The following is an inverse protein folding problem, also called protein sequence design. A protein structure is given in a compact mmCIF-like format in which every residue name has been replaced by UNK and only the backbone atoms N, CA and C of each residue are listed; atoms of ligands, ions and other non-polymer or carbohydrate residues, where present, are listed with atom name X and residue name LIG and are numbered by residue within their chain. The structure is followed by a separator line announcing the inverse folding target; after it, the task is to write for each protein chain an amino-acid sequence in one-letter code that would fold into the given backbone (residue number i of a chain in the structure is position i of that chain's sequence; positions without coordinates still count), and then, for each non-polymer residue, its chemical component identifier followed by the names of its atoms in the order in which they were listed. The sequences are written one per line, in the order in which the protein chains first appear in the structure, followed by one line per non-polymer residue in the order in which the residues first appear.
data_IF_539953493350
#
_entry.id   IF_539953493350
#
_cell.length_a   1.000
_cell.length_b   1.000
_cell.length_c   1.000
_cell.angle_alpha   90.00
_cell.angle_beta   90.00
_cell.angle_gamma   90.00
#
_symmetry.space_group_name_H-M   'P 1'
#
loop_
_entity.id
_entity.type
_entity.pdbx_description
1 polymer ?
#
# COMPACT_ATOMS: atom_id res chain seq x y z
N UNK A 1 -11.02 11.23 -11.59
CA UNK A 1 -12.62 10.33 -11.10
C UNK A 1 -12.17 10.21 -9.95
N UNK A 2 -11.53 9.73 -9.16
CA UNK A 2 -11.26 8.99 -7.67
C UNK A 2 -11.75 10.52 -6.48
N UNK A 3 -11.18 11.61 -6.97
CA UNK A 3 -11.37 12.51 -6.11
C UNK A 3 -12.73 13.25 -5.87
N UNK A 4 -13.49 13.06 -6.96
CA UNK A 4 -14.91 14.18 -7.42
C UNK A 4 -15.19 13.00 -6.65
N UNK A 5 -15.59 11.27 -6.85
CA UNK A 5 -16.27 10.33 -6.29
C UNK A 5 -16.43 10.34 -4.97
N UNK A 6 -15.08 10.70 -4.59
CA UNK A 6 -15.03 10.55 -2.97
C UNK A 6 -15.79 12.16 -2.53
N UNK A 7 -15.81 12.62 -3.05
CA UNK A 7 -16.08 14.59 -2.81
C UNK A 7 -17.85 14.18 -2.75
N UNK A 8 -18.40 13.59 -4.19
CA UNK A 8 -19.56 13.18 -4.16
C UNK A 8 -20.80 12.25 -2.73
N UNK A 9 -19.92 11.12 -2.75
CA UNK A 9 -19.76 10.27 -1.80
C UNK A 9 -19.60 10.96 -0.45
N UNK A 10 -18.85 11.58 0.02
CA UNK A 10 -18.18 11.80 1.35
C UNK A 10 -18.48 13.39 1.97
N UNK A 11 -18.74 14.01 0.95
CA UNK A 11 -18.85 15.67 0.85
C UNK A 11 -17.19 15.99 0.82
N UNK A 12 -16.09 15.31 1.37
CA UNK A 12 -14.73 15.83 1.24
C UNK A 12 -13.82 15.17 0.37
N UNK A 13 -13.08 16.47 -0.33
CA UNK A 13 -11.89 16.17 -1.07
C UNK A 13 -10.79 15.53 -0.64
N UNK A 14 -10.28 14.33 -0.98
CA UNK A 14 -8.68 13.92 -0.06
C UNK A 14 -7.61 14.72 -0.97
N UNK A 15 -6.70 14.75 0.33
CA UNK A 15 -5.80 15.98 -0.18
C UNK A 15 -4.33 14.75 -0.27
N UNK A 16 -4.61 13.66 0.81
CA UNK A 16 -3.44 12.44 0.67
C UNK A 16 -4.42 11.48 -0.44
N UNK A 17 -2.99 11.06 -0.78
CA UNK A 17 -2.71 9.51 -1.39
C UNK A 17 -2.68 8.38 -1.10
N UNK A 18 -2.86 7.32 -1.40
CA UNK A 18 -2.95 5.95 -1.16
C UNK A 18 -2.80 5.49 -2.01
N UNK A 19 -1.61 5.00 -2.86
CA UNK A 19 -1.70 3.99 -3.98
C UNK A 19 -2.09 2.55 -3.65
N UNK A 20 -2.42 1.79 -4.50
CA UNK A 20 -2.39 0.49 -4.46
C UNK A 20 -1.11 -0.10 -4.00
N UNK A 21 -1.03 -1.39 -2.84
CA UNK A 21 0.08 -1.91 -2.48
C UNK A 21 1.43 -0.69 -2.03
N UNK A 22 1.02 0.49 -1.76
CA UNK A 22 1.92 1.26 -1.43
C UNK A 22 2.79 1.63 -2.40
N UNK A 23 2.66 1.14 -3.86
CA UNK A 23 3.84 1.25 -4.76
C UNK A 23 4.11 3.45 -4.89
N UNK A 24 5.19 3.33 -4.75
CA UNK A 24 5.58 4.86 -4.51
C UNK A 24 7.45 4.83 -5.13
N UNK A 25 7.65 5.46 -5.95
CA UNK A 25 9.02 6.31 -6.48
C UNK A 25 9.01 7.92 -7.07
N UNK A 26 9.86 8.51 -7.14
CA UNK A 26 9.71 9.42 -6.50
C UNK A 26 9.15 10.19 -8.38
N UNK A 27 9.28 9.61 -9.11
CA UNK A 27 8.52 10.43 -10.45
C UNK A 27 6.96 10.21 -10.14
N UNK A 28 6.27 8.93 -9.48
CA UNK A 28 5.19 8.74 -9.10
C UNK A 28 4.68 9.66 -7.99
N UNK A 29 5.34 10.40 -6.94
CA UNK A 29 5.59 11.31 -6.50
C UNK A 29 5.18 12.60 -6.59
N UNK A 30 6.01 12.57 -7.83
CA UNK A 30 6.40 14.03 -8.82
C UNK A 30 4.65 14.21 -9.74
N UNK A 31 3.82 13.31 -10.24
CA UNK A 31 3.01 12.83 -10.88
C UNK A 31 1.58 13.48 -9.61
N UNK A 32 1.60 12.96 -8.64
CA UNK A 32 0.83 12.89 -7.25
C UNK A 32 0.30 14.36 -7.02
N UNK A 33 2.10 15.10 -7.03
CA UNK A 33 1.75 16.79 -6.67
C UNK A 33 1.26 17.54 -8.02
N UNK A 34 1.17 17.34 -9.01
CA UNK A 34 1.01 17.86 -10.30
C UNK A 34 -0.56 17.34 -10.20
N UNK A 35 -0.71 16.26 -9.53
CA UNK A 35 -2.29 16.19 -9.59
C UNK A 35 -2.87 17.58 -9.03
N UNK A 36 -2.58 17.51 -7.81
CA UNK A 36 -2.67 18.22 -6.69
C UNK A 36 -2.92 18.26 -5.14
N UNK A 37 -2.42 16.96 -5.03
CA UNK A 37 -2.09 16.06 -3.98
C UNK A 37 -1.14 16.42 -2.93
N UNK A 38 -1.48 16.93 -1.81
CA UNK A 38 -0.48 17.27 -0.84
C UNK A 38 0.34 16.33 0.34
N UNK A 39 -0.14 14.99 0.24
CA UNK A 39 0.89 14.02 0.55
C UNK A 39 0.57 12.94 -0.38
N UNK A 40 1.22 11.83 0.12
CA UNK A 40 1.28 10.55 -0.40
C UNK A 40 1.63 9.72 0.72
N UNK A 41 1.38 8.57 1.27
CA UNK A 41 1.61 7.24 1.69
C UNK A 41 2.30 6.12 1.40
N UNK A 42 3.38 6.02 1.74
CA UNK A 42 4.48 5.37 1.65
C UNK A 42 5.15 3.95 2.32
N UNK A 43 5.58 2.89 1.47
CA UNK A 43 6.27 2.10 2.42
C UNK A 43 7.51 2.68 3.26
N UNK A 44 7.80 2.13 4.24
CA UNK A 44 8.80 2.48 5.25
C UNK A 44 9.95 1.74 5.24
N UNK A 45 9.71 0.90 3.76
CA UNK A 45 11.46 -0.10 3.40
C UNK A 45 12.70 0.21 4.46
N UNK A 46 13.23 -0.75 4.77
CA UNK A 46 14.66 -0.38 5.30
C UNK A 46 15.52 -0.05 4.44
N UNK A 47 15.46 -0.26 2.86
CA UNK A 47 16.64 -0.37 2.39
C UNK A 47 16.63 1.15 1.38
N UNK A 48 15.09 2.06 1.82
CA UNK A 48 15.25 3.22 1.30
C UNK A 48 15.13 4.33 2.63
N UNK A 49 14.77 3.67 3.52
CA UNK A 49 15.08 4.55 5.06
C UNK A 49 16.26 4.65 5.72
N UNK A 50 17.14 3.72 5.29
CA UNK A 50 18.91 3.23 5.80
C UNK A 50 18.92 3.67 7.06
N UNK A 51 19.16 4.48 7.88
CA UNK A 51 19.28 4.85 9.21
C UNK A 51 18.20 5.63 9.68
N UNK A 52 17.23 6.43 8.43
CA UNK A 52 15.84 7.36 9.10
C UNK A 52 14.99 6.65 9.82
N UNK A 53 14.69 7.16 10.71
CA UNK A 53 12.94 6.77 11.40
C UNK A 53 11.75 7.29 10.34
N UNK A 54 11.22 5.99 10.16
CA UNK A 54 9.84 6.21 9.31
C UNK A 54 8.94 7.07 10.43
N UNK A 55 8.91 7.59 11.56
CA UNK A 55 8.21 8.31 12.22
C UNK A 55 8.04 10.02 12.11
N UNK A 56 8.67 10.26 11.09
CA UNK A 56 8.89 11.74 10.67
C UNK A 56 7.80 11.65 9.26
N UNK A 57 7.85 12.97 8.82
CA UNK A 57 6.97 13.78 7.66
C UNK A 57 8.12 13.67 6.85
N UNK A 58 8.97 13.34 5.19
CA UNK A 58 9.63 13.70 4.69
C UNK A 58 8.61 14.10 3.16
N UNK A 59 9.46 15.14 2.71
CA UNK A 59 9.09 15.53 0.84
C UNK A 59 9.82 14.37 0.53
N UNK A 60 9.17 14.45 -1.19
CA UNK A 60 9.60 13.82 -2.25
C UNK A 60 10.76 14.47 -2.91
N UNK A 61 11.89 14.18 -3.24
CA UNK A 61 12.83 14.44 -3.59
C UNK A 61 12.55 15.37 -4.95
N UNK A 62 11.81 14.84 -6.10
CA UNK A 62 11.21 15.45 -7.41
C UNK A 62 10.75 16.28 -7.08
N UNK A 63 9.79 16.62 -6.22
CA UNK A 63 8.56 17.62 -6.01
C UNK A 63 8.68 18.03 -4.40
N UNK A 64 8.90 19.17 -3.81
CA UNK A 64 8.66 19.02 -2.19
C UNK A 64 7.99 19.35 -2.02
N UNK A 65 6.58 19.95 -2.92
CA UNK A 65 4.94 19.81 -2.53
C UNK A 65 4.79 18.92 -1.90
N UNK A 66 5.09 17.94 -1.96
CA UNK A 66 4.01 16.28 -1.90
C UNK A 66 4.81 16.10 -0.43
N UNK A 67 4.30 15.93 0.52
CA UNK A 67 4.29 15.00 1.84
C UNK A 67 4.49 13.75 1.67
N UNK A 68 5.77 12.82 2.40
CA UNK A 68 5.46 11.83 2.59
C UNK A 68 5.25 11.15 4.20
N UNK A 69 4.25 9.92 4.01
CA UNK A 69 3.75 9.31 5.19
C UNK A 69 4.41 7.97 5.33
N UNK A 70 5.76 7.90 6.37
CA UNK A 70 5.94 6.17 5.79
C UNK A 70 5.70 5.31 7.01
N UNK A 71 5.17 4.37 5.85
CA UNK A 71 4.26 3.07 7.19
C UNK A 71 5.43 3.05 7.91
N UNK A 72 5.24 2.58 9.31
CA UNK A 72 5.73 1.92 10.00
C UNK A 72 5.86 0.27 9.63
N UNK A 73 6.60 -0.17 8.88
CA UNK A 73 6.17 -1.90 8.30
C UNK A 73 6.59 -2.49 9.81
N UNK A 74 7.33 -2.64 10.75
CA UNK A 74 7.67 -3.38 11.73
C UNK A 74 6.27 -3.46 12.59
N UNK A 75 5.99 -2.38 13.18
CA UNK A 75 4.61 -2.05 14.00
C UNK A 75 3.26 -2.90 13.29
N UNK A 76 3.76 -2.36 12.04
CA UNK A 76 2.62 -2.94 11.26
C UNK A 76 1.91 -4.27 11.22
N UNK A 77 3.55 -4.73 10.88
CA UNK A 77 3.40 -6.42 10.18
C UNK A 77 2.97 -6.96 11.46
N UNK A 78 4.20 -6.78 13.07
CA UNK A 78 3.82 -7.36 14.33
C UNK A 78 1.86 -7.59 14.28
N UNK A 79 0.88 -6.86 13.91
CA UNK A 79 -0.08 -6.78 14.05
C UNK A 79 -0.69 -8.10 12.68
N UNK A 80 -0.59 -7.49 11.60
CA UNK A 80 -0.78 -8.57 10.16
C UNK A 80 -0.48 -9.56 10.04
N UNK A 81 0.65 -9.89 10.50
CA UNK A 81 1.41 -11.23 10.29
C UNK A 81 1.60 -11.85 11.19
N UNK A 82 2.60 -11.11 12.41
CA UNK A 82 2.85 -11.90 13.63
C UNK A 82 2.03 -12.49 14.72
N UNK A 83 0.39 -11.53 14.36
CA UNK A 83 -0.29 -11.32 15.59
C UNK A 83 -0.42 -13.06 16.44
N UNK A 84 -0.86 -13.78 15.44
CA UNK A 84 -1.19 -15.09 15.73
C UNK A 84 0.08 -16.04 15.90
N UNK A 85 1.12 -15.84 15.70
CA UNK A 85 2.30 -16.60 15.67
C UNK A 85 3.10 -17.08 17.26
N UNK A 86 2.65 -18.13 17.65
CA UNK A 86 2.76 -18.42 19.10
C UNK A 86 4.14 -18.71 19.45
N UNK A 87 5.51 -18.78 18.29
CA UNK A 87 6.91 -18.87 18.10
C UNK A 87 7.83 -17.19 18.20
N UNK A 88 6.58 -16.38 17.89
CA UNK A 88 7.41 -15.00 18.00
C UNK A 88 7.98 -14.94 19.68
N UNK A 89 8.66 -13.63 19.60
CA UNK A 89 9.00 -13.59 21.22
C UNK A 89 8.37 -12.85 21.81
N UNK A 90 7.58 -11.96 21.20
CA UNK A 90 6.51 -11.21 21.60
C UNK A 90 5.43 -11.27 21.86
N UNK A 91 4.64 -12.85 21.82
CA UNK A 91 3.71 -13.35 21.42
C UNK A 91 3.15 -13.74 22.99
N UNK A 92 2.32 -13.16 23.20
CA UNK A 92 0.71 -12.77 22.86
C UNK A 92 1.21 -11.10 22.90
N UNK A 93 0.71 -10.74 21.37
CA UNK A 93 0.73 -9.49 21.73
C UNK A 93 -0.44 -8.80 21.95
N UNK A 94 -0.31 -7.81 23.20
CA UNK A 94 -1.43 -7.33 24.34
C UNK A 94 -1.40 -5.48 23.58
N UNK A 95 -2.84 -5.00 23.83
CA UNK A 95 -3.01 -3.60 23.39
C UNK A 95 -2.42 -2.59 24.31
N UNK A 96 -1.97 -3.11 25.62
CA UNK A 96 -1.05 -1.91 26.23
C UNK A 96 0.74 -1.73 25.88
N UNK A 97 0.88 -3.71 25.53
CA UNK A 97 1.73 -3.54 24.72
C UNK A 97 2.31 -2.94 24.31
N UNK A 98 1.96 -3.27 22.70
CA UNK A 98 1.65 -2.44 21.69
C UNK A 98 1.85 -0.48 21.73
N UNK A 99 0.86 -0.20 22.40
CA UNK A 99 0.37 1.05 22.65
C UNK A 99 1.54 1.59 23.57
N UNK A 100 2.11 1.20 24.58
CA UNK A 100 3.30 1.11 25.33
C UNK A 100 4.74 1.27 24.48
N UNK A 101 5.05 0.32 23.32
CA UNK A 101 6.11 0.63 22.30
C UNK A 101 5.71 2.09 21.73
N UNK A 102 4.53 2.37 21.28
CA UNK A 102 4.54 3.61 20.27
C UNK A 102 4.54 4.93 21.16
N UNK A 103 4.25 4.94 22.91
CA UNK A 103 4.70 6.04 23.48
C UNK A 103 5.66 5.85 24.27
N UNK A 104 6.55 4.57 24.13
CA UNK A 104 8.34 4.73 24.32
C UNK A 104 9.20 5.69 22.97
N UNK A 105 8.86 6.04 22.20
CA UNK A 105 9.55 6.28 20.68
C UNK A 105 10.20 7.76 21.20
N UNK A 106 11.74 7.56 20.81
CA UNK A 106 12.21 8.91 21.12
C UNK A 106 11.49 10.24 20.78
N UNK A 107 12.03 11.42 21.68
CA UNK A 107 11.14 12.92 21.85
C UNK A 107 11.56 13.01 20.01
N UNK A 108 10.69 13.98 19.49
CA UNK A 108 10.54 14.26 18.14
C UNK A 108 10.28 13.18 17.17
N UNK A 109 10.33 11.95 17.78
CA UNK A 109 9.54 10.96 16.25
C UNK A 109 7.84 11.23 16.87
N UNK A 110 7.41 11.88 16.21
CA UNK A 110 5.76 12.47 16.75
C UNK A 110 4.83 11.71 15.91
N UNK A 111 5.49 11.07 14.56
CA UNK A 111 4.22 10.86 13.18
C UNK A 111 4.30 9.24 13.35
N UNK A 112 3.74 8.45 13.47
CA UNK A 112 3.61 6.74 13.49
C UNK A 112 2.17 6.83 12.42
N UNK A 113 2.63 5.84 11.39
CA UNK A 113 1.84 5.68 10.57
C UNK A 113 1.93 4.03 10.17
N UNK A 114 1.15 3.51 11.08
CA UNK A 114 0.12 1.81 10.75
C UNK A 114 -0.91 1.75 9.69
N UNK A 115 -0.24 0.94 8.45
CA UNK A 115 -1.08 0.56 7.85
C UNK A 115 -1.04 -1.23 7.65
N UNK A 116 -2.19 -1.49 7.12
CA UNK A 116 -2.75 -2.90 6.51
C UNK A 116 -3.78 -3.28 5.86
N UNK A 117 -3.77 -4.37 5.78
CA UNK A 117 -4.93 -5.04 4.65
C UNK A 117 -6.13 -5.11 6.02
N UNK A 118 -7.41 -4.99 5.28
CA UNK A 118 -8.12 -5.81 6.00
C UNK A 118 -8.72 -7.31 6.20
N UNK A 119 -8.16 -7.65 5.20
CA UNK A 119 -7.86 -9.31 5.62
C UNK A 119 -6.52 -9.40 6.07
N UNK A 120 -6.08 -9.10 7.06
CA UNK A 120 -5.42 -9.49 8.55
C UNK A 120 -6.43 -9.62 9.57
N UNK A 121 -7.72 -9.09 8.95
CA UNK A 121 -8.77 -9.73 9.85
C UNK A 121 -9.31 -10.79 9.10
N UNK A 122 -9.41 -12.29 10.06
CA UNK A 122 -10.03 -13.09 10.14
C UNK A 122 -9.10 -14.09 8.68
N UNK A 123 -8.58 -13.35 7.59
CA UNK A 123 -7.51 -13.87 7.01
C UNK A 123 -6.15 -14.41 7.38
N UNK A 124 -5.12 -13.71 7.25
CA UNK A 124 -4.40 -13.26 8.29
C UNK A 124 -4.02 -14.09 9.75
N UNK A 125 -4.67 -13.18 10.23
CA UNK A 125 -5.32 -13.66 11.56
C UNK A 125 -6.34 -13.97 12.05
N UNK A 126 -6.51 -15.51 12.08
CA UNK A 126 -7.86 -16.18 12.46
C UNK A 126 -8.67 -15.02 13.81
N UNK A 127 -10.13 -15.50 13.73
CA UNK A 127 -10.14 -14.64 14.88
C UNK A 127 -10.35 -14.78 16.18
N UNK A 128 -10.34 -16.39 16.16
CA UNK A 128 -9.77 -16.69 17.49
C UNK A 128 -8.63 -16.82 18.04
N UNK A 129 -7.73 -15.67 17.68
CA UNK A 129 -6.73 -15.08 17.65
C UNK A 129 -6.66 -13.57 18.94
N UNK A 130 -8.31 -13.49 18.86
CA UNK A 130 -8.92 -12.34 19.44
C UNK A 130 -8.13 -10.94 19.35
N UNK A 131 -8.16 -11.01 17.64
CA UNK A 131 -7.40 -9.42 17.04
C UNK A 131 -8.41 -8.23 16.86
N UNK A 132 -9.82 -8.73 16.81
CA UNK A 132 -10.90 -7.76 17.43
C UNK A 132 -10.94 -6.91 18.78
N UNK A 133 -10.48 -7.99 19.45
CA UNK A 133 -10.47 -7.74 21.37
C UNK A 133 -9.46 -6.80 20.92
N UNK A 134 -8.21 -6.97 20.67
CA UNK A 134 -6.69 -5.85 20.52
C UNK A 134 -7.33 -4.61 20.15
N UNK A 135 -8.11 -4.84 18.97
CA UNK A 135 -8.40 -3.18 18.08
C UNK A 135 -9.47 -2.36 19.08
N UNK A 136 -10.24 -2.99 19.85
CA UNK A 136 -10.81 -2.25 20.50
C UNK A 136 -10.27 -1.73 21.39
N UNK A 137 -9.54 -2.02 22.39
CA UNK A 137 -8.51 -1.71 23.33
C UNK A 137 -7.69 -1.12 23.09
N UNK A 138 -7.18 -0.65 21.69
CA UNK A 138 -6.01 0.56 21.34
C UNK A 138 -6.39 1.92 21.66
N UNK A 139 -7.90 2.19 21.55
CA UNK A 139 -8.03 3.67 21.27
C UNK A 139 -7.70 3.66 23.16
N UNK A 140 -8.70 3.29 23.58
CA UNK A 140 -8.88 3.59 25.57
C UNK A 140 -6.92 3.85 26.05
N UNK A 141 -6.61 2.36 25.69
CA UNK A 141 -4.72 2.53 26.01
C UNK A 141 -3.86 4.15 25.47
N UNK A 142 -4.58 4.39 24.01
CA UNK A 142 -3.50 5.27 23.62
C UNK A 142 -4.36 6.58 24.24
N UNK A 143 -5.47 6.47 24.83
CA UNK A 143 -5.30 7.97 25.31
C UNK A 143 -5.33 8.16 26.98
N UNK A 144 -4.85 6.94 27.31
CA UNK A 144 -4.36 6.80 28.55
C UNK A 144 -2.53 7.22 28.43
N UNK A 145 -2.18 6.63 27.35
CA UNK A 145 -0.69 7.20 27.39
C UNK A 145 -0.21 7.92 26.60
N UNK A 146 -1.20 9.06 25.90
CA UNK A 146 -1.16 10.45 25.74
C UNK A 146 -0.88 10.35 23.78
N UNK A 147 -1.00 9.06 23.62
CA UNK A 147 -1.31 8.62 22.44
C UNK A 147 -2.22 9.26 21.57
N UNK A 148 -2.31 10.24 20.31
CA UNK A 148 -3.48 10.80 19.48
C UNK A 148 -3.70 10.21 18.31
N UNK A 149 -4.48 9.94 17.56
CA UNK A 149 -5.27 9.78 16.58
C UNK A 149 -5.09 11.33 15.44
N UNK A 150 -4.78 11.34 14.72
CA UNK A 150 -5.22 11.88 13.30
C UNK A 150 -5.33 11.55 11.96
N UNK A 151 -6.05 12.42 11.15
CA UNK A 151 -5.94 11.82 9.59
C UNK A 151 -4.63 12.40 9.10
N UNK A 152 -4.57 11.45 7.89
CA UNK A 152 -3.58 11.63 7.03
C UNK A 152 -3.48 13.89 6.62
N UNK A 153 -4.04 14.09 6.13
CA UNK A 153 -4.35 15.53 6.04
C UNK A 153 -3.66 16.31 7.32
N UNK A 154 -4.53 15.83 8.19
CA UNK A 154 -4.08 16.99 9.72
C UNK A 154 -2.26 16.69 9.96
N UNK A 155 -1.81 15.26 9.87
CA UNK A 155 -0.32 15.28 9.89
C UNK A 155 0.27 16.14 9.16
N UNK A 156 -0.24 16.32 7.82
CA UNK A 156 1.11 16.66 7.08
C UNK A 156 0.75 18.66 6.87
N UNK A 157 -0.32 19.03 7.78
CA UNK A 157 -0.58 20.30 8.22
C UNK A 157 0.38 20.76 8.81
N UNK A 158 0.26 20.04 10.09
CA UNK A 158 1.07 20.20 11.45
C UNK A 158 2.51 19.87 11.45
N UNK A 159 2.91 18.98 10.61
CA UNK A 159 4.34 18.60 10.90
C UNK A 159 4.88 18.74 9.29
N UNK A 160 5.84 20.00 9.40
CA UNK A 160 6.65 20.28 8.60
C UNK A 160 8.01 19.14 7.68
N UNK A 161 8.20 18.42 7.07
CA UNK A 161 8.79 17.65 6.01
C UNK A 161 10.32 18.11 7.16
N UNK A 162 10.93 16.40 7.45
CA UNK A 162 12.43 17.29 8.16
C UNK A 162 13.36 16.90 6.40
N UNK A 163 12.97 16.89 6.00
CA UNK A 163 13.74 16.68 4.54
C UNK A 163 13.28 15.73 3.30
N UNK A 164 14.23 16.02 2.41
CA UNK A 164 13.58 14.95 1.03
C UNK A 164 14.11 13.26 1.41
N UNK A 165 13.15 12.40 0.61
CA UNK A 165 13.36 10.75 0.96
C UNK A 165 13.68 10.58 -0.95
N UNK A 166 14.84 10.41 -0.94
CA UNK A 166 15.07 9.84 -2.30
C UNK A 166 14.90 8.22 -2.54
N UNK A 167 14.04 8.13 -3.69
CA UNK A 167 13.64 7.11 -3.83
C UNK A 167 13.12 6.49 -5.38
N UNK A 168 14.37 6.08 -6.11
CA UNK A 168 14.59 6.30 -7.37
C UNK A 168 13.92 4.97 -7.64
N UNK A 169 14.05 3.87 -7.37
CA UNK A 169 13.03 2.16 -7.79
C UNK A 169 11.95 2.39 -6.94
N UNK A 170 10.97 2.05 -7.46
CA UNK A 170 9.45 1.40 -6.69
C UNK A 170 9.74 0.93 -5.90
N UNK A 171 9.00 1.27 -4.58
CA UNK A 171 9.21 0.59 -3.42
C UNK A 171 7.35 -0.19 -3.61
N UNK A 172 7.16 -1.15 -2.78
CA UNK A 172 5.90 -1.22 -2.12
C UNK A 172 5.64 -2.19 -0.56
N UNK A 173 4.77 -2.13 -0.64
CA UNK A 173 5.02 -3.19 0.99
C UNK A 173 4.47 -4.50 0.97
N UNK A 174 4.53 -5.11 -0.49
CA UNK A 174 4.33 -6.40 -0.81
C UNK A 174 5.77 -7.07 -0.97
N UNK A 175 5.84 -8.26 -0.13
CA UNK A 175 6.67 -9.20 -0.03
C UNK A 175 7.62 -8.91 1.20
N UNK A 176 8.83 -9.02 1.20
CA UNK A 176 9.55 -9.14 2.31
C UNK A 176 10.95 -8.15 1.39
N UNK A 177 10.92 -8.55 0.52
CA UNK A 177 11.76 -7.54 -0.27
C UNK A 177 11.29 -5.90 -0.55
N UNK A 178 10.02 -5.68 -0.20
CA UNK A 178 9.51 -4.45 -0.49
C UNK A 178 10.09 -3.30 -1.80
N UNK A 179 9.56 -4.28 -3.08
CA UNK A 179 9.38 -3.78 -4.10
C UNK A 179 8.01 -4.46 -4.79
N UNK A 180 8.81 -4.21 -6.28
CA UNK A 180 7.45 -4.56 -7.87
C UNK A 180 7.50 -5.69 -8.27
N UNK A 181 8.62 -6.72 -7.61
CA UNK A 181 9.03 -7.87 -7.92
C UNK A 181 7.81 -9.22 -7.71
N UNK A 182 6.85 -8.54 -6.80
CA UNK A 182 5.46 -9.34 -6.84
C UNK A 182 4.68 -9.32 -7.90
N UNK A 183 4.53 -8.36 -8.82
CA UNK A 183 3.63 -8.21 -9.66
C UNK A 183 4.35 -8.16 -11.19
N UNK A 184 6.09 -7.15 -11.24
CA UNK A 184 6.58 -7.75 -12.69
C UNK A 184 8.02 -8.30 -12.38
N UNK A 185 7.95 -8.91 -11.30
CA UNK A 185 9.38 -10.05 -12.02
C UNK A 185 9.77 -10.79 -12.25
N UNK A 186 8.45 -11.88 -12.82
CA UNK A 186 8.86 -13.13 -13.90
C UNK A 186 8.05 -12.62 -15.57
N UNK A 187 9.00 -13.52 -15.95
CA UNK A 187 8.42 -13.26 -17.92
C UNK A 187 7.30 -13.12 -18.13
N UNK A 188 5.78 -13.81 -17.47
CA UNK A 188 4.52 -13.71 -17.67
C UNK A 188 4.11 -12.63 -17.25
N UNK A 189 4.41 -11.73 -16.00
CA UNK A 189 3.78 -10.96 -15.49
C UNK A 189 4.77 -9.35 -16.34
N UNK A 190 5.86 -9.18 -16.66
CA UNK A 190 6.26 -8.27 -17.83
C UNK A 190 5.39 -8.55 -19.10
N UNK A 191 5.48 -9.47 -19.63
CA UNK A 191 4.63 -9.94 -20.84
C UNK A 191 3.24 -9.19 -20.83
N UNK A 192 2.18 -9.61 -19.83
CA UNK A 192 1.24 -9.23 -19.54
C UNK A 192 0.69 -7.88 -19.73
N UNK A 193 2.08 -7.09 -18.75
CA UNK A 193 2.09 -5.98 -18.41
C UNK A 193 2.37 -5.08 -19.79
N UNK A 194 3.52 -5.44 -20.65
CA UNK A 194 3.56 -4.38 -21.76
C UNK A 194 2.70 -4.64 -22.77
N UNK A 195 1.78 -5.71 -23.13
CA UNK A 195 0.96 -5.89 -24.04
C UNK A 195 -0.53 -5.16 -23.67
N UNK A 196 -0.95 -5.06 -22.02
CA UNK A 196 -1.61 -3.85 -21.53
C UNK A 196 -0.99 -2.67 -21.95
N UNK A 197 -0.12 -2.46 -21.65
CA UNK A 197 0.59 -1.04 -22.05
C UNK A 197 1.18 -0.35 -23.38
N UNK A 198 0.77 -1.23 -24.36
CA UNK A 198 1.35 -0.76 -25.78
C UNK A 198 0.86 0.85 -25.88
N UNK A 199 1.62 1.36 -26.72
CA UNK A 199 1.32 2.52 -26.54
C UNK A 199 0.26 2.79 -27.45
N UNK A 200 -0.18 1.55 -28.46
CA UNK A 200 -1.17 2.16 -29.41
C UNK A 200 -2.62 1.39 -28.78
N UNK A 201 -2.47 0.63 -27.92
CA UNK A 201 -3.62 0.24 -26.60
C UNK A 201 -3.99 1.05 -25.89
N UNK A 202 -2.53 2.43 -25.47
CA UNK A 202 -3.22 3.24 -24.48
C UNK A 202 -4.23 4.11 -24.79
N UNK A 203 -3.56 4.65 -26.33
CA UNK A 203 -3.86 5.77 -27.34
C UNK A 203 -5.08 5.47 -27.92
N UNK A 204 -5.53 4.70 -27.97
CA UNK A 204 -6.93 3.85 -28.55
C UNK A 204 -8.08 4.14 -27.17
N UNK A 205 -7.36 3.75 -25.72
CA UNK A 205 -8.19 4.46 -24.62
C UNK A 205 -8.30 5.34 -24.54
N UNK A 206 -7.27 6.01 -24.44
CA UNK A 206 -7.43 7.66 -24.19
C UNK A 206 -8.48 8.13 -25.18
N UNK A 207 -8.42 7.91 -26.26
CA UNK A 207 -9.35 8.26 -27.37
C UNK A 207 -10.71 7.74 -27.32
N UNK A 208 -10.84 6.82 -26.64
CA UNK A 208 -12.13 5.87 -26.40
C UNK A 208 -13.41 6.67 -25.62
N UNK A 209 -14.46 6.75 -25.91
CA UNK A 209 -15.70 7.60 -24.93
C UNK A 209 -17.07 6.26 -24.82
N UNK A 210 -16.50 5.20 -25.27
CA UNK A 210 -17.05 4.40 -24.83
C UNK A 210 -16.87 3.78 -22.79
N UNK A 211 -17.74 4.28 -22.29
CA UNK A 211 -17.79 3.52 -20.90
C UNK A 211 -17.22 2.08 -20.59
N UNK A 212 -17.71 1.26 -21.24
CA UNK A 212 -17.45 0.45 -20.82
C UNK A 212 -16.46 -0.56 -21.11
N UNK A 213 -15.74 0.04 -22.12
CA UNK A 213 -14.10 -0.28 -22.74
C UNK A 213 -13.19 0.26 -21.56
N UNK A 214 -13.52 1.62 -20.96
CA UNK A 214 -12.71 2.23 -20.11
C UNK A 214 -13.18 1.30 -18.85
N UNK A 215 -14.18 0.83 -18.31
CA UNK A 215 -14.42 0.13 -17.18
C UNK A 215 -13.72 -0.79 -17.37
N UNK A 216 -13.27 -1.76 -18.49
CA UNK A 216 -12.94 -3.22 -18.71
C UNK A 216 -11.25 -2.98 -18.43
N UNK A 217 -10.98 -1.65 -19.63
CA UNK A 217 -9.98 -1.30 -18.90
C UNK A 217 -8.73 -0.81 -17.68
N UNK A 218 -10.17 -0.83 -17.15
CA UNK A 218 -9.71 -0.30 -15.49
C UNK A 218 -9.66 -1.25 -15.10
N UNK A 219 -10.54 -2.44 -15.06
CA UNK A 219 -10.16 -3.76 -14.17
C UNK A 219 -9.01 -4.90 -14.63
N UNK A 220 -8.61 -4.66 -16.41
CA UNK A 220 -7.55 -5.10 -16.38
C UNK A 220 -6.25 -4.23 -15.68
N UNK A 221 -6.09 -3.72 -15.08
CA UNK A 221 -5.03 -3.13 -14.56
C UNK A 221 -4.76 -3.13 -13.17
N UNK A 222 -5.80 -3.86 -12.47
CA UNK A 222 -5.60 -4.41 -11.25
C UNK A 222 -4.40 -5.01 -10.78
N UNK A 223 -4.13 -4.62 -9.81
CA UNK A 223 -2.71 -5.16 -9.52
C UNK A 223 -2.94 -6.92 -8.98
N UNK A 224 -4.03 -7.61 -8.88
CA UNK A 224 -4.14 -8.32 -8.13
C UNK A 224 -4.08 -9.39 -9.49
N UNK A 225 -4.72 -9.16 -10.88
CA UNK A 225 -3.97 -9.66 -11.80
C UNK A 225 -2.81 -10.35 -11.89
N UNK A 226 -1.83 -9.42 -11.84
CA UNK A 226 -0.43 -9.65 -11.59
C UNK A 226 0.16 -10.42 -10.82
N UNK A 227 -0.16 -10.22 -9.60
CA UNK A 227 -0.07 -11.04 -8.36
C UNK A 227 -0.13 -12.80 -8.49
N UNK A 228 -1.77 -12.73 -9.07
CA UNK A 228 -2.02 -14.06 -9.08
C UNK A 228 -0.52 -15.13 -10.12
N UNK A 229 -0.19 -14.28 -11.08
CA UNK A 229 0.90 -14.66 -11.86
C UNK A 229 2.01 -14.72 -11.04
N UNK A 230 2.50 -14.39 -9.97
CA UNK A 230 3.92 -14.77 -9.27
C UNK A 230 4.21 -16.39 -9.09
N UNK A 231 5.84 -16.12 -9.05
CA UNK A 231 6.27 -17.44 -8.77
C UNK A 231 6.89 -17.44 -8.11
N UNK A 232 7.12 -16.30 -7.02
CA UNK A 232 7.54 -16.08 -5.53
C UNK A 232 6.70 -16.99 -4.54
N UNK A 233 7.44 -17.62 -3.75
CA UNK A 233 6.76 -18.97 -2.99
C UNK A 233 7.68 -17.73 -1.43
N UNK A 234 6.53 -16.84 -0.86
CA UNK A 234 6.93 -16.08 0.30
C UNK A 234 6.57 -16.56 1.90
N UNK A 235 6.32 -18.13 1.51
CA UNK A 235 6.06 -18.21 3.24
C UNK A 235 4.70 -17.99 3.15
N UNK A 236 4.06 -17.06 2.57
CA UNK A 236 2.73 -16.95 3.43
C UNK A 236 2.03 -17.94 2.10
N UNK A 237 0.69 -18.41 2.06
CA UNK A 237 0.11 -19.20 1.32
C UNK A 237 -0.27 -17.99 -0.01
N UNK A 238 0.13 -18.40 -0.84
CA UNK A 238 -0.01 -17.34 -1.96
C UNK A 238 -1.29 -17.21 -2.34
N UNK A 239 -2.12 -15.99 -2.32
CA UNK A 239 -3.65 -16.23 -2.56
C UNK A 239 -3.09 -15.92 -3.97
N UNK A 240 -3.78 -17.33 -4.85
CA UNK A 240 -4.17 -16.96 -6.20
C UNK A 240 -5.24 -16.90 -6.73
N UNK A 241 -6.11 -16.58 -5.70
CA UNK A 241 -7.39 -16.39 -6.15
C UNK A 241 -8.32 -17.99 -6.34
N UNK A 242 -8.99 -17.98 -7.74
CA UNK A 242 -9.27 -19.37 -8.10
C UNK A 242 -8.62 -20.01 -9.01
N UNK A 243 -7.30 -19.97 -9.21
CA UNK A 243 -6.61 -20.30 -10.33
C UNK A 243 -5.63 -21.24 -9.00
N UNK A 244 -5.22 -22.46 -9.77
CA UNK A 244 -4.76 -23.55 -9.55
C UNK A 244 -3.15 -23.46 -9.25
N UNK A 245 -2.96 -22.36 -10.43
CA UNK A 245 -1.38 -22.00 -10.21
C UNK A 245 -1.35 -20.70 -11.16
N UNK A 246 0.38 -20.36 -11.01
CA UNK A 246 0.40 -19.21 -11.91
C UNK A 246 0.24 -19.11 -13.48
N UNK A 247 0.36 -19.87 -14.31
CA UNK A 247 0.31 -20.04 -15.28
C UNK A 247 -0.87 -20.53 -15.94
N UNK A 248 -2.30 -21.40 -15.28
CA UNK A 248 -3.09 -20.82 -15.10
C UNK A 248 -4.09 -19.32 -15.16
N UNK A 249 -3.44 -18.57 -14.31
CA UNK A 249 -4.02 -16.96 -13.85
C UNK A 249 -2.69 -16.31 -15.28
N UNK A 250 -2.13 -16.48 -15.69
CA UNK A 250 -1.42 -16.07 -16.63
C UNK A 250 -2.28 -16.34 -18.44
N UNK A 251 -2.61 -17.50 -18.29
CA UNK A 251 -3.20 -17.88 -19.14
C UNK A 251 -4.63 -17.21 -19.64
N UNK A 252 -5.65 -16.90 -18.34
CA UNK A 252 -6.64 -16.76 -17.95
C UNK A 252 -7.10 -14.49 -18.78
N UNK A 253 -5.81 -14.09 -18.05
CA UNK A 253 -5.83 -13.05 -18.42
C UNK A 253 -5.54 -12.89 -19.63
N UNK A 254 -4.32 -13.50 -20.46
CA UNK A 254 -3.78 -13.48 -21.52
C UNK A 254 -5.21 -13.32 -22.48
N UNK A 255 -5.97 -14.07 -22.33
CA UNK A 255 -7.35 -14.58 -23.16
C UNK A 255 -7.75 -13.17 -23.17
N UNK A 256 -8.63 -13.19 -21.88
CA UNK A 256 -9.10 -12.12 -21.48
C UNK A 256 -8.68 -10.67 -21.88
N UNK A 257 -7.45 -10.34 -22.11
CA UNK A 257 -7.15 -8.88 -22.57
C UNK A 257 -7.02 -9.18 -24.73
N UNK A 258 -6.55 -10.18 -24.93
CA UNK A 258 -6.44 -10.81 -26.14
C UNK A 258 -8.01 -10.67 -26.55
N UNK A 259 -9.27 -10.94 -26.01
CA UNK A 259 -10.46 -10.25 -26.31
C UNK A 259 -10.82 -9.01 -26.73
N UNK A 260 -10.40 -8.44 -24.97
CA UNK A 260 -10.62 -6.68 -24.82
C UNK A 260 -9.84 -6.25 -26.26
N UNK A 261 -8.46 -6.69 -26.64
CA UNK A 261 -7.81 -5.95 -27.65
C UNK A 261 -8.55 -6.05 -29.07
N UNK A 262 -9.40 -7.05 -29.54
CA UNK A 262 -10.31 -7.12 -30.61
C UNK A 262 -11.64 -6.15 -30.56
N UNK A 263 -11.98 -5.32 -29.15
CA UNK A 263 -13.12 -4.43 -29.57
C UNK A 263 -12.74 -3.27 -29.52
#
# INVERSE_FOLDING_TARGET
RQMRKMKELFGHTPKVLRNSSLIYNDEIGAIVANMGFKGMMVEGAKHIMGWRSPHYVYSCAQDSRLSLLMRDYKLSDDISLRFSDSSWSEYPLMADKYVGWISSLPEGEDVINIMMELSAFGIYQPLSSNILEFFRAIPDMAVKLGVKFATPSEVISKNKPVGPLEVIYPVSWNDEERDTSSMLGNGMQREAFAKLYDEKVVGRILACRNRRIQQDWDRLQATENFRFMTTKNNGMSVYRGIYDNEYDAFTNYMNILGDFLKR
#
